data_IF_321409273309
#
_entry.id   IF_321409273309
#
_cell.length_a   1.000
_cell.length_b   1.000
_cell.length_c   1.000
_cell.angle_alpha   90.00
_cell.angle_beta   90.00
_cell.angle_gamma   90.00
#
_symmetry.space_group_name_H-M   'P 1'
#
loop_
_entity.id
_entity.type
_entity.pdbx_description
1 polymer ?
#
# COMPACT_ATOMS: atom_id res chain seq x y z
N UNK A 1 -17.88 19.23 -2.96
CA UNK A 1 -16.81 18.83 -2.34
C UNK A 1 -15.86 18.38 -3.47
N UNK A 2 -16.32 18.05 -4.69
CA UNK A 2 -15.27 17.67 -5.60
C UNK A 2 -14.82 18.95 -6.53
N UNK A 3 -15.25 20.06 -6.11
CA UNK A 3 -14.44 21.11 -6.33
C UNK A 3 -13.76 21.67 -5.79
N UNK A 4 -13.91 21.07 -4.94
CA UNK A 4 -12.56 21.22 -3.52
C UNK A 4 -11.26 20.47 -3.60
N UNK A 5 -11.71 19.52 -4.32
CA UNK A 5 -10.70 18.13 -4.59
C UNK A 5 -10.25 18.59 -5.93
N UNK A 6 -10.68 18.67 -6.64
CA UNK A 6 -9.80 19.07 -8.15
C UNK A 6 -10.28 17.70 -9.25
N UNK A 7 -11.37 18.43 -10.52
CA UNK A 7 -11.16 17.55 -11.59
C UNK A 7 -9.68 16.73 -11.66
N UNK A 8 -9.33 15.58 -12.18
CA UNK A 8 -10.29 14.56 -12.11
C UNK A 8 -10.75 14.07 -10.76
N UNK A 9 -11.61 13.06 -10.36
CA UNK A 9 -11.88 12.81 -9.59
C UNK A 9 -12.12 11.18 -9.60
N UNK A 10 -11.61 10.54 -8.28
CA UNK A 10 -12.30 9.04 -8.08
C UNK A 10 -13.18 9.06 -7.19
N UNK A 11 -14.17 8.14 -7.89
CA UNK A 11 -15.27 8.10 -7.17
C UNK A 11 -15.61 7.02 -7.06
N UNK A 12 -15.89 6.50 -5.25
CA UNK A 12 -16.35 4.99 -4.62
C UNK A 12 -17.06 4.74 -3.46
N UNK A 13 -17.65 3.62 -3.33
CA UNK A 13 -18.35 3.31 -2.16
C UNK A 13 -17.24 3.52 -1.34
N UNK A 14 -17.84 3.16 0.00
CA UNK A 14 -16.83 3.63 1.17
C UNK A 14 -16.51 1.91 1.59
N UNK A 15 -16.94 1.16 1.41
CA UNK A 15 -17.34 -0.10 1.70
C UNK A 15 -17.57 -1.35 0.50
N UNK A 16 -15.94 -1.34 -0.40
CA UNK A 16 -16.03 -2.19 -1.66
C UNK A 16 -14.71 -2.99 -1.59
N UNK A 17 -14.95 -4.49 -1.94
CA UNK A 17 -13.67 -5.04 -2.21
C UNK A 17 -12.76 -5.19 -3.73
N UNK A 18 -11.55 -5.15 -3.62
CA UNK A 18 -11.17 -5.20 -5.20
C UNK A 18 -11.51 -4.02 -6.18
N UNK A 19 -11.62 -2.80 -6.07
CA UNK A 19 -11.83 -1.75 -6.97
C UNK A 19 -13.34 -1.90 -7.21
N UNK A 20 -14.30 -2.49 -7.10
CA UNK A 20 -15.70 -2.63 -7.80
C UNK A 20 -16.18 -1.10 -7.33
N UNK A 21 -16.64 -0.53 -8.94
CA UNK A 21 -17.48 0.49 -8.95
C UNK A 21 -16.92 1.61 -8.50
N UNK A 22 -15.88 1.28 -8.95
CA UNK A 22 -14.95 2.94 -8.40
C UNK A 22 -15.10 3.12 -10.14
N UNK A 23 -15.03 4.83 -10.31
CA UNK A 23 -15.21 5.84 -11.45
C UNK A 23 -14.32 6.55 -11.62
N UNK A 24 -13.54 6.88 -12.46
CA UNK A 24 -13.03 8.38 -12.63
C UNK A 24 -13.88 9.52 -13.25
N UNK A 25 -14.50 10.48 -13.17
CA UNK A 25 -15.38 11.17 -13.59
C UNK A 25 -14.41 12.96 -14.07
N UNK A 26 -14.59 13.76 -14.91
CA UNK A 26 -13.92 14.61 -15.57
C UNK A 26 -14.26 15.88 -15.03
N UNK A 27 -15.87 15.91 -14.71
CA UNK A 27 -16.51 17.20 -14.53
C UNK A 27 -17.69 16.85 -13.77
N UNK A 28 -18.58 17.69 -13.67
CA UNK A 28 -19.61 17.84 -12.36
C UNK A 28 -21.06 16.56 -13.04
N UNK A 29 -21.16 17.00 -14.51
CA UNK A 29 -21.98 16.04 -14.87
C UNK A 29 -21.64 14.54 -14.93
N UNK A 30 -20.50 13.85 -15.24
CA UNK A 30 -20.48 12.20 -14.55
C UNK A 30 -20.38 12.51 -13.73
N UNK A 31 -20.00 13.02 -12.93
CA UNK A 31 -19.94 12.69 -11.21
C UNK A 31 -21.70 12.75 -10.43
N UNK A 32 -22.61 13.27 -11.37
CA UNK A 32 -23.85 13.49 -10.55
C UNK A 32 -24.22 12.04 -11.16
N UNK A 33 -23.94 11.59 -12.54
CA UNK A 33 -24.20 10.40 -13.02
C UNK A 33 -23.77 9.37 -12.04
N UNK A 34 -22.47 9.15 -11.80
CA UNK A 34 -21.72 8.58 -11.06
C UNK A 34 -22.25 7.98 -9.56
N UNK A 35 -22.62 9.22 -9.22
CA UNK A 35 -23.11 9.36 -7.51
C UNK A 35 -24.50 8.50 -7.85
N UNK A 36 -25.62 9.36 -8.37
CA UNK A 36 -26.93 8.82 -8.83
C UNK A 36 -27.07 6.76 -9.02
N UNK A 37 -26.08 6.84 -9.70
CA UNK A 37 -25.78 5.13 -10.08
C UNK A 37 -25.04 4.31 -9.07
N UNK A 38 -24.61 4.61 -8.20
CA UNK A 38 -24.09 4.05 -6.85
C UNK A 38 -24.76 4.38 -5.85
N UNK A 39 -25.48 5.38 -5.67
CA UNK A 39 -26.68 5.40 -4.83
C UNK A 39 -27.68 3.82 -4.13
N UNK A 40 -27.97 4.57 -6.13
CA UNK A 40 -29.54 3.31 -6.39
C UNK A 40 -28.70 1.48 -6.37
N UNK A 41 -27.94 0.98 -6.19
CA UNK A 41 -27.07 0.00 -6.72
C UNK A 41 -26.93 -0.11 -5.02
N UNK A 42 -26.60 0.66 -4.21
CA UNK A 42 -25.93 0.31 -2.97
C UNK A 42 -26.30 1.96 -1.78
N UNK A 43 -27.42 1.59 -1.67
CA UNK A 43 -28.48 2.72 -0.70
C UNK A 43 -28.16 2.21 0.58
N UNK A 44 -27.79 3.67 1.25
CA UNK A 44 -26.91 3.83 2.63
C UNK A 44 -25.55 3.66 2.45
N UNK A 45 -24.97 3.23 1.53
CA UNK A 45 -23.40 3.48 1.78
C UNK A 45 -23.05 4.72 1.51
N UNK A 46 -22.17 5.12 2.41
CA UNK A 46 -21.13 6.43 2.04
C UNK A 46 -19.82 6.91 0.63
N UNK A 47 -20.15 7.37 -0.07
CA UNK A 47 -19.70 7.70 -1.36
C UNK A 47 -18.12 8.53 -0.82
N UNK A 48 -17.18 7.85 -1.46
CA UNK A 48 -15.88 8.84 -1.37
C UNK A 48 -15.71 9.26 -2.46
N UNK A 49 -15.05 10.67 -2.77
CA UNK A 49 -14.51 11.72 -3.44
C UNK A 49 -12.87 11.79 -3.50
N UNK A 50 -12.18 11.10 -3.86
CA UNK A 50 -10.68 11.31 -3.86
C UNK A 50 -10.41 12.02 -5.22
N UNK A 51 -8.94 12.66 -5.14
CA UNK A 51 -8.19 13.55 -5.84
C UNK A 51 -7.22 12.21 -6.76
N UNK A 52 -7.65 12.17 -8.09
CA UNK A 52 -7.31 11.33 -9.50
C UNK A 52 -5.86 11.01 -9.77
N UNK A 53 -4.54 10.35 -9.20
CA UNK A 53 -3.48 10.63 -9.36
C UNK A 53 -3.17 10.01 -11.05
N UNK A 54 -3.03 10.92 -11.64
CA UNK A 54 -2.84 10.19 -13.61
C UNK A 54 -1.79 10.32 -13.63
N UNK A 55 -1.33 9.10 -13.71
CA UNK A 55 0.16 8.58 -14.31
C UNK A 55 1.57 8.73 -12.72
N UNK A 56 0.90 8.12 -11.94
CA UNK A 56 1.84 8.05 -10.69
C UNK A 56 2.41 6.72 -10.42
N UNK A 57 3.80 6.60 -10.07
CA UNK A 57 4.19 5.59 -9.62
C UNK A 57 3.96 4.49 -8.64
N UNK A 58 3.30 3.70 -8.37
CA UNK A 58 3.80 2.56 -7.73
C UNK A 58 4.56 2.01 -6.75
N UNK A 59 4.42 2.07 -5.47
CA UNK A 59 5.58 1.06 -4.65
C UNK A 59 4.48 1.07 -2.92
N UNK A 60 5.25 -0.45 -2.67
CA UNK A 60 4.78 -1.17 -1.63
C UNK A 60 6.07 -1.39 -0.39
N UNK A 61 5.08 -1.49 1.02
CA UNK A 61 6.14 -1.65 1.76
C UNK A 61 5.72 -2.91 2.23
N UNK A 62 6.06 -3.94 2.51
CA UNK A 62 5.88 -4.89 3.22
C UNK A 62 6.84 -4.94 4.84
N UNK A 63 6.51 -5.31 6.04
CA UNK A 63 6.99 -4.47 7.36
C UNK A 63 6.29 -5.60 8.20
N UNK A 64 6.69 -5.48 9.59
CA UNK A 64 6.30 -6.77 10.60
C UNK A 64 6.61 -5.10 12.03
N UNK A 65 5.26 -5.49 12.44
CA UNK A 65 5.35 -4.34 13.56
C UNK A 65 5.16 -5.30 15.16
N UNK A 66 6.22 -5.29 16.05
CA UNK A 66 5.22 -6.15 17.36
C UNK A 66 4.77 -5.12 18.53
N UNK A 67 4.10 -4.17 18.45
CA UNK A 67 3.51 -3.24 18.94
C UNK A 67 4.31 -2.03 19.84
N UNK A 68 5.75 -1.92 19.48
CA UNK A 68 7.24 -1.64 20.36
C UNK A 68 7.79 -0.86 18.38
N UNK A 69 8.77 -2.46 18.26
CA UNK A 69 9.41 -2.08 17.30
C UNK A 69 8.99 -2.02 15.85
N UNK A 70 9.04 -1.52 14.96
CA UNK A 70 8.69 -1.39 13.53
C UNK A 70 10.07 -1.84 12.51
N UNK A 71 9.45 -3.12 11.44
CA UNK A 71 11.13 -3.57 10.76
C UNK A 71 10.48 -3.40 9.39
N UNK A 72 10.91 -2.52 8.53
CA UNK A 72 10.92 -2.95 7.15
C UNK A 72 11.08 -4.20 6.45
N UNK A 73 10.57 -5.15 6.02
CA UNK A 73 11.54 -6.34 5.45
C UNK A 73 11.43 -6.00 3.70
N UNK A 74 10.93 -5.41 2.76
CA UNK A 74 11.19 -4.26 1.78
C UNK A 74 10.15 -3.58 0.85
N UNK A 75 11.15 -2.82 0.46
CA UNK A 75 10.18 -1.47 -0.21
C UNK A 75 10.45 -2.52 -2.08
N UNK A 76 9.18 -2.94 -2.32
CA UNK A 76 8.91 -3.27 -3.91
C UNK A 76 8.61 -2.30 -4.50
N UNK A 77 9.17 -1.69 -5.93
CA UNK A 77 8.56 -0.23 -6.91
C UNK A 77 8.03 -1.34 -7.90
N UNK A 78 7.13 -1.34 -8.41
CA UNK A 78 6.15 -1.32 -9.37
C UNK A 78 6.24 -0.89 -10.66
N UNK A 79 6.79 -2.02 -11.78
CA UNK A 79 7.44 -1.48 -13.25
C UNK A 79 6.23 -0.71 -14.13
N UNK A 80 5.13 -1.58 -13.91
CA UNK A 80 3.96 -1.32 -15.23
C UNK A 80 3.44 0.15 -14.06
N UNK A 81 2.51 0.93 -15.09
CA UNK A 81 1.85 2.35 -14.78
C UNK A 81 1.09 1.85 -13.18
N UNK A 82 0.43 2.86 -12.60
CA UNK A 82 -0.15 2.98 -11.46
C UNK A 82 -1.65 2.24 -12.38
N UNK A 83 -2.09 1.32 -11.31
CA UNK A 83 -3.64 1.26 -11.87
C UNK A 83 -3.94 -0.44 -12.17
N UNK A 84 -2.51 -1.06 -12.16
CA UNK A 84 -2.52 -2.00 -12.19
C UNK A 84 -2.45 -2.84 -11.11
N UNK A 85 -3.74 -4.14 -10.69
CA UNK A 85 -3.51 -4.28 -9.40
C UNK A 85 -2.27 -5.10 -9.19
N UNK A 86 -1.36 -4.96 -7.98
CA UNK A 86 -0.06 -5.54 -7.45
C UNK A 86 0.16 -6.62 -7.60
N UNK A 87 -1.31 -7.73 -7.58
CA UNK A 87 -0.78 -8.97 -7.95
C UNK A 87 -0.56 -9.51 -9.41
N UNK A 88 -0.90 -8.52 -9.97
CA UNK A 88 -0.22 -8.55 -11.91
C UNK A 88 0.67 -8.16 -12.08
N UNK A 89 0.90 -6.77 -11.24
CA UNK A 89 2.13 -5.87 -11.88
C UNK A 89 3.63 -6.72 -11.71
N UNK A 90 4.22 -6.30 -12.22
CA UNK A 90 5.88 -6.43 -11.85
C UNK A 90 6.50 -5.57 -10.96
N UNK A 91 7.23 -6.23 -10.21
CA UNK A 91 7.45 -5.40 -9.36
C UNK A 91 9.24 -5.64 -9.21
N UNK A 92 10.33 -4.67 -8.73
CA UNK A 92 11.71 -4.75 -8.42
C UNK A 92 11.86 -4.59 -7.14
N UNK A 93 12.65 -5.30 -6.59
CA UNK A 93 13.43 -5.33 -4.92
C UNK A 93 14.81 -5.43 -5.10
N UNK A 94 15.64 -4.43 -3.85
CA UNK A 94 14.82 -3.27 -3.42
C UNK A 94 14.63 -2.34 -4.73
N UNK A 95 13.72 -1.22 -4.27
CA UNK A 95 13.45 -0.41 -5.21
C UNK A 95 14.63 0.31 -6.02
N UNK A 96 14.43 0.95 -7.21
CA UNK A 96 14.98 1.43 -8.32
C UNK A 96 15.14 2.77 -8.50
N UNK A 97 14.05 3.48 -8.65
CA UNK A 97 13.95 5.02 -8.98
C UNK A 97 13.29 5.31 -8.11
N UNK A 98 13.05 4.95 -6.78
CA UNK A 98 12.81 6.09 -5.59
C UNK A 98 13.40 6.54 -4.85
N UNK A 99 13.77 8.01 -4.52
CA UNK A 99 14.62 8.36 -4.06
C UNK A 99 15.17 8.29 -2.74
N UNK A 100 15.97 7.64 -2.39
CA UNK A 100 15.85 7.82 -0.43
C UNK A 100 14.87 8.51 0.42
N UNK A 101 14.77 10.00 -0.30
CA UNK A 101 13.73 10.78 0.61
C UNK A 101 12.26 10.08 0.81
N UNK A 102 12.25 9.94 -0.44
CA UNK A 102 10.97 9.10 -0.86
C UNK A 102 10.32 7.47 -0.57
N UNK A 103 11.45 7.35 0.18
CA UNK A 103 11.43 6.31 0.67
C UNK A 103 11.50 6.00 2.10
N UNK A 104 12.20 7.20 2.40
CA UNK A 104 12.00 7.43 3.69
C UNK A 104 10.69 7.57 4.34
N UNK A 105 10.32 8.98 3.32
CA UNK A 105 8.83 9.10 3.99
C UNK A 105 7.50 8.34 3.55
N UNK A 106 7.40 7.38 2.83
CA UNK A 106 7.22 5.89 2.84
C UNK A 106 7.29 4.98 4.10
N UNK A 107 8.51 5.04 4.51
CA UNK A 107 8.64 3.62 6.03
C UNK A 107 7.93 4.66 7.38
N UNK A 108 8.36 6.15 7.12
CA UNK A 108 7.71 6.75 8.22
C UNK A 108 5.95 6.97 8.12
N UNK A 109 5.18 6.67 7.15
CA UNK A 109 3.98 6.48 7.04
C UNK A 109 3.48 5.29 7.08
N UNK A 110 4.48 3.91 6.90
CA UNK A 110 3.95 2.76 6.96
C UNK A 110 4.21 2.60 8.66
N UNK A 111 5.10 2.84 9.75
CA UNK A 111 5.19 3.41 10.91
C UNK A 111 4.22 3.66 11.64
N UNK A 112 3.73 4.97 11.02
CA UNK A 112 2.41 6.04 11.98
C UNK A 112 1.32 5.19 11.88
N UNK A 113 0.92 4.55 9.99
CA UNK A 113 0.25 3.50 10.08
C UNK A 113 -0.20 2.00 10.85
N UNK A 114 1.12 1.75 11.41
CA UNK A 114 1.25 0.50 12.21
C UNK A 114 0.86 0.33 13.23
N UNK A 115 1.36 1.59 13.88
CA UNK A 115 1.07 2.30 15.83
C UNK A 115 -0.51 2.84 15.57
N UNK A 116 -0.79 3.18 14.61
CA UNK A 116 -2.12 4.08 14.72
C UNK A 116 -2.94 3.01 14.33
N UNK A 117 -3.02 1.66 13.82
CA UNK A 117 -3.67 0.86 13.91
C UNK A 117 -3.59 -0.33 14.86
N UNK A 118 -2.53 -0.38 15.85
CA UNK A 118 -1.87 -1.56 16.79
C UNK A 118 -1.87 -2.90 16.44
N UNK A 119 -1.00 -2.66 15.23
CA UNK A 119 -1.25 -3.56 14.46
C UNK A 119 -0.13 -4.64 15.40
N UNK A 120 -0.03 -5.99 15.44
CA UNK A 120 0.82 -6.39 15.81
C UNK A 120 1.06 -7.88 15.22
N UNK A 121 2.29 -8.36 14.26
CA UNK A 121 2.48 -9.16 13.06
C UNK A 121 2.68 -8.21 11.66
N UNK A 122 2.17 -8.94 10.59
CA UNK A 122 2.73 -8.01 9.09
C UNK A 122 1.72 -7.05 8.84
N UNK A 123 1.80 -6.38 8.39
CA UNK A 123 1.26 -4.89 7.62
C UNK A 123 1.66 -4.68 5.92
N UNK A 124 1.44 -4.68 5.19
CA UNK A 124 1.32 -3.97 3.33
C UNK A 124 0.78 -3.06 3.28
N UNK A 125 1.66 -1.95 3.14
CA UNK A 125 0.79 -0.63 2.48
C UNK A 125 1.37 -0.35 1.33
N UNK A 126 0.16 0.13 0.70
CA UNK A 126 0.52 0.68 -0.80
C UNK A 126 0.30 2.14 -1.02
N UNK A 127 0.95 2.52 -1.89
CA UNK A 127 1.97 4.23 -1.91
C UNK A 127 1.81 4.33 -3.49
N UNK A 128 0.86 5.30 -4.25
CA UNK A 128 1.15 6.61 -4.74
C UNK A 128 2.46 7.51 -4.78
N UNK A 129 3.17 7.25 -5.47
CA UNK A 129 4.53 8.68 -5.98
C UNK A 129 3.84 9.65 -7.27
N UNK A 130 3.60 10.93 -6.77
CA UNK A 130 3.72 11.58 -8.06
C UNK A 130 3.84 13.23 -7.41
N UNK A 131 4.88 13.72 -8.06
CA UNK A 131 5.56 14.78 -8.52
C UNK A 131 6.55 15.37 -6.84
N UNK A 132 6.92 13.92 -6.73
CA UNK A 132 8.11 14.27 -5.02
C UNK A 132 6.91 14.08 -3.83
N UNK A 133 5.87 13.52 -4.49
CA UNK A 133 4.82 13.15 -2.74
C UNK A 133 4.45 12.08 -2.83
N UNK A 134 4.38 11.34 -1.55
CA UNK A 134 4.00 10.05 -1.33
C UNK A 134 2.46 10.01 -0.73
N UNK A 135 1.39 9.61 -1.38
CA UNK A 135 0.35 9.02 -0.84
C UNK A 135 -0.15 7.67 -0.75
N UNK A 136 -0.64 7.16 0.64
CA UNK A 136 -0.99 5.81 0.75
C UNK A 136 -2.72 5.95 -0.26
N UNK A 137 -2.38 4.72 -0.60
CA UNK A 137 -3.35 3.75 -1.39
C UNK A 137 -4.59 3.41 -0.49
N UNK A 138 -3.32 2.28 0.18
CA UNK A 138 -4.19 1.36 0.95
C UNK A 138 -3.01 0.81 2.04
N UNK A 139 -3.68 0.12 3.41
CA UNK A 139 -3.07 -0.39 4.27
C UNK A 139 -3.62 -1.80 4.32
N UNK A 140 -2.89 -3.09 4.54
CA UNK A 140 -3.34 -4.12 4.69
C UNK A 140 -2.89 -4.51 5.99
N UNK A 141 -3.32 -5.12 6.93
CA UNK A 141 -2.94 -5.54 8.29
C UNK A 141 -3.19 -6.98 8.29
N UNK A 142 -2.25 -7.85 7.14
CA UNK A 142 -1.94 -9.05 6.83
C UNK A 142 -0.92 -9.39 6.19
N UNK A 143 -0.26 -10.62 5.52
CA UNK A 143 0.63 -11.68 4.86
C UNK A 143 0.08 -10.63 3.70
N UNK A 144 1.04 -10.16 2.54
CA UNK A 144 0.54 -9.88 1.57
C UNK A 144 1.32 -10.99 0.46
N UNK A 145 1.15 -10.87 -0.90
CA UNK A 145 1.25 -12.00 -1.71
C UNK A 145 2.99 -12.09 -2.46
N UNK A 146 3.61 -10.65 -2.20
CA UNK A 146 5.24 -10.37 -2.16
C UNK A 146 6.12 -10.24 -0.68
N UNK A 147 5.29 -10.95 0.66
CA UNK A 147 6.03 -11.31 1.88
C UNK A 147 6.92 -12.73 1.39
N UNK A 148 6.39 -13.50 1.11
CA UNK A 148 7.08 -14.54 0.34
C UNK A 148 8.31 -14.24 -0.50
N UNK A 149 7.88 -13.92 -1.34
CA UNK A 149 9.09 -13.19 -2.33
C UNK A 149 10.40 -12.39 -1.82
N UNK A 150 10.00 -11.51 -1.08
CA UNK A 150 10.78 -10.88 -0.21
C UNK A 150 11.80 -11.81 0.60
N UNK A 151 11.29 -12.94 1.79
CA UNK A 151 11.28 -13.80 2.00
C UNK A 151 12.50 -14.47 1.14
N UNK A 152 12.53 -15.09 0.53
CA UNK A 152 13.18 -15.49 -0.23
C UNK A 152 14.31 -14.64 -0.99
N UNK A 153 13.86 -13.54 -1.61
CA UNK A 153 15.24 -12.71 -2.21
C UNK A 153 16.16 -12.53 -1.22
N UNK A 154 15.70 -11.56 0.02
CA UNK A 154 16.56 -11.58 1.32
C UNK A 154 17.22 -13.23 2.00
N UNK A 155 16.83 -13.98 1.85
CA UNK A 155 17.00 -15.15 2.43
C UNK A 155 16.75 -14.95 3.69
N UNK A 156 16.02 -14.16 4.31
CA UNK A 156 15.44 -14.01 5.33
C UNK A 156 14.18 -14.65 5.91
N UNK A 157 13.81 -15.76 7.68
CA UNK A 157 12.37 -16.19 7.57
C UNK A 157 11.50 -15.48 7.85
N UNK A 158 11.19 -14.13 7.17
CA UNK A 158 10.42 -13.31 7.84
C UNK A 158 8.94 -13.77 8.08
N UNK A 159 8.07 -14.86 7.58
CA UNK A 159 7.38 -15.47 7.98
C UNK A 159 6.99 -15.96 9.39
N UNK A 160 8.35 -17.02 9.61
CA UNK A 160 8.91 -17.01 11.24
C UNK A 160 8.93 -16.26 11.87
N UNK A 161 9.17 -14.80 11.57
CA UNK A 161 9.87 -13.91 12.30
C UNK A 161 8.48 -13.62 13.10
N UNK A 162 7.68 -13.14 11.94
CA UNK A 162 6.23 -12.81 12.27
C UNK A 162 5.01 -13.42 12.84
N UNK A 163 5.04 -14.74 12.30
CA UNK A 163 4.40 -15.87 13.15
C UNK A 163 4.73 -15.95 14.97
N UNK A 164 6.18 -15.70 15.22
CA UNK A 164 6.27 -15.61 16.66
C UNK A 164 6.00 -14.52 17.53
N UNK A 165 6.65 -13.35 16.26
CA UNK A 165 5.58 -11.96 16.79
C UNK A 165 4.28 -12.02 17.32
N UNK A 166 3.57 -12.73 16.33
CA UNK A 166 2.05 -12.55 16.79
C UNK A 166 1.78 -13.59 17.28
N UNK A 167 2.41 -14.76 17.93
CA UNK A 167 1.87 -15.29 18.85
C UNK A 167 2.52 -14.65 20.11
N UNK A 168 3.16 -13.94 20.49
CA UNK A 168 3.26 -12.70 21.54
C UNK A 168 4.69 -13.41 22.35
N UNK A 169 5.33 -14.40 21.32
CA UNK A 169 6.91 -15.75 22.10
C UNK A 169 7.91 -14.63 21.97
N UNK A 170 7.92 -13.85 21.15
CA UNK A 170 9.11 -13.11 20.58
C UNK A 170 8.53 -11.66 19.90
N UNK A 171 9.79 -10.47 20.25
CA UNK A 171 10.03 -9.40 20.04
C UNK A 171 10.89 -9.20 18.91
N UNK A 172 10.56 -8.03 18.11
CA UNK A 172 11.67 -8.41 16.67
C UNK A 172 13.12 -7.56 17.53
N UNK A 173 12.78 -7.36 18.27
CA UNK A 173 14.40 -6.85 19.06
C UNK A 173 15.36 -8.24 19.42
N UNK A 174 14.57 -9.66 19.79
CA UNK A 174 14.88 -10.73 20.31
C UNK A 174 15.69 -11.28 18.62
N UNK A 175 15.98 -10.84 17.25
CA UNK A 175 16.12 -11.48 15.99
C UNK A 175 16.88 -10.28 15.42
N UNK A 176 18.32 -11.41 14.89
CA UNK A 176 19.07 -10.39 14.30
C UNK A 176 18.92 -10.36 12.90
N UNK A 177 17.92 -9.53 12.88
CA UNK A 177 17.69 -9.88 11.07
C UNK A 177 18.75 -8.68 10.46
N UNK A 178 19.01 -9.70 9.32
CA UNK A 178 19.98 -8.51 8.66
C UNK A 178 19.84 -9.69 7.30
N UNK A 179 19.65 -8.44 5.96
CA UNK A 179 19.57 -9.10 4.76
C UNK A 179 20.15 -8.35 3.84
N UNK A 180 20.88 -8.81 2.92
CA UNK A 180 21.72 -8.23 1.31
C UNK A 180 21.38 -8.66 0.53
N UNK A 181 21.15 -8.05 -0.61
CA UNK A 181 21.13 -8.46 -2.15
C UNK A 181 21.84 -8.19 -2.87
N UNK A 182 22.66 -8.80 -3.79
CA UNK A 182 23.17 -8.58 -4.45
C UNK A 182 22.74 -8.17 -5.58
N UNK A 183 22.72 -6.80 -6.23
CA UNK A 183 21.72 -6.53 -7.41
C UNK A 183 20.26 -6.85 -7.25
N UNK A 184 19.36 -7.22 -8.07
CA UNK A 184 17.72 -6.71 -8.03
C UNK A 184 16.61 -8.06 -8.09
N UNK A 185 16.00 -8.14 -7.28
CA UNK A 185 15.11 -9.53 -7.53
C UNK A 185 13.62 -8.82 -8.69
N UNK A 186 13.44 -9.31 -9.41
CA UNK A 186 12.12 -9.21 -9.87
C UNK A 186 10.91 -10.09 -9.68
N UNK A 187 9.91 -9.67 -9.15
CA UNK A 187 9.06 -10.37 -9.43
C UNK A 187 7.93 -10.50 -10.49
#
# INVERSE_FOLDING_TARGET
>A
VAAKVGYPVLVRPSYVLGGQRMRIVINEDELEKAVVSLLKHLPGNTILIDHFLDRCQEAEIDAIFDGENFHVMGVMEHIEPAGIHSGDSNAVLPQFNLSPLIVHSMEEYAEKIARALNICGLINIQFAIKDGMVYVIEANPRASRTTPFIAKAYQVPYLNIATKVMLGTHKLKDFDIKHKLEGYAIK
#
